data_IF_104872933767
#
_entry.id   IF_104872933767
#
_cell.length_a   1.000
_cell.length_b   1.000
_cell.length_c   1.000
_cell.angle_alpha   90.00
_cell.angle_beta   90.00
_cell.angle_gamma   90.00
#
_symmetry.space_group_name_H-M   'P 1'
#
loop_
_entity.id
_entity.type
_entity.pdbx_description
1 polymer ?
#
# COMPACT_ATOMS: atom_id res chain seq x y z
N UNK A 1 -9.10 -6.50 -25.30
CA UNK A 1 -9.81 -6.35 -24.07
C UNK A 1 -9.00 -5.20 -23.36
N UNK A 2 -9.58 -4.09 -23.05
CA UNK A 2 -8.92 -3.34 -22.11
C UNK A 2 -8.58 -3.91 -20.60
N UNK A 3 -8.01 -3.66 -20.25
CA UNK A 3 -7.51 -4.83 -18.95
C UNK A 3 -8.32 -3.89 -17.61
N UNK A 4 -8.86 -4.45 -16.65
CA UNK A 4 -10.15 -3.71 -15.73
C UNK A 4 -9.60 -3.14 -14.64
N UNK A 5 -9.86 -2.58 -13.77
CA UNK A 5 -9.26 -1.79 -12.95
C UNK A 5 -8.91 -2.42 -11.79
N UNK A 6 -8.98 -3.80 -11.47
CA UNK A 6 -8.59 -4.47 -10.48
C UNK A 6 -7.21 -4.92 -10.95
N UNK A 7 -6.92 -5.47 -12.41
CA UNK A 7 -5.60 -5.74 -12.99
C UNK A 7 -4.85 -5.03 -12.79
N UNK A 8 -5.46 -3.25 -13.63
CA UNK A 8 -4.33 -2.30 -13.02
C UNK A 8 -3.38 -1.90 -12.15
N UNK A 9 -4.65 -1.97 -10.43
CA UNK A 9 -4.18 -1.46 -9.51
C UNK A 9 -3.34 -2.84 -9.14
N UNK A 10 -3.55 -4.30 -9.33
CA UNK A 10 -2.97 -5.10 -8.87
C UNK A 10 -1.24 -5.29 -9.59
N UNK A 11 -1.16 -4.47 -10.58
CA UNK A 11 0.31 -4.39 -11.71
C UNK A 11 0.68 -3.63 -11.19
N UNK A 12 -0.47 -2.05 -10.85
CA UNK A 12 0.64 -0.93 -10.27
C UNK A 12 1.80 -1.43 -8.73
N UNK A 13 0.65 -2.07 -7.92
CA UNK A 13 0.83 -2.31 -6.69
C UNK A 13 2.46 -2.99 -6.79
N UNK A 14 2.45 -4.22 -7.81
CA UNK A 14 3.35 -4.62 -8.17
C UNK A 14 4.56 -3.86 -8.41
N UNK A 15 4.80 -3.15 -8.97
CA UNK A 15 5.57 -2.13 -9.49
C UNK A 15 5.95 -1.02 -8.34
N UNK A 16 5.61 -0.99 -7.50
CA UNK A 16 5.82 -0.10 -5.75
C UNK A 16 6.45 -1.00 -5.37
N UNK A 17 6.13 -2.49 -4.76
CA UNK A 17 6.89 -3.60 -4.46
C UNK A 17 8.21 -3.80 -5.23
N UNK A 18 8.59 -3.57 -5.92
CA UNK A 18 9.66 -3.85 -7.01
C UNK A 18 10.53 -2.86 -6.76
N UNK A 19 10.34 -1.24 -6.73
CA UNK A 19 11.13 -0.74 -6.59
C UNK A 19 11.48 -0.29 -4.78
N UNK A 20 10.50 -1.06 -4.06
CA UNK A 20 10.78 -0.59 -2.71
C UNK A 20 11.69 -2.47 -2.62
N UNK A 21 11.92 -3.45 -2.80
CA UNK A 21 12.65 -4.33 -3.23
C UNK A 21 14.02 -3.93 -3.82
N UNK A 22 14.42 -2.94 -5.23
CA UNK A 22 15.68 -2.28 -5.66
C UNK A 22 16.44 -1.65 -4.48
N UNK A 23 15.69 -0.92 -3.81
CA UNK A 23 16.25 -0.19 -2.82
C UNK A 23 16.58 -1.06 -1.35
N UNK A 24 16.08 -2.00 -1.19
CA UNK A 24 16.61 -2.85 -0.23
C UNK A 24 17.91 -3.93 -0.75
N UNK A 25 17.75 -3.91 -1.77
CA UNK A 25 18.85 -4.59 -2.47
C UNK A 25 20.15 -3.82 -2.75
N UNK A 26 19.33 -2.31 -3.03
CA UNK A 26 20.88 -1.17 -2.93
C UNK A 26 21.77 -1.35 -1.30
N UNK A 27 21.10 -2.05 -0.32
CA UNK A 27 21.70 -1.85 0.70
C UNK A 27 21.09 -0.79 1.89
N UNK A 28 19.52 -0.51 1.94
CA UNK A 28 19.16 0.06 2.36
C UNK A 28 18.06 -0.74 3.42
N UNK A 29 17.86 -0.22 4.53
CA UNK A 29 17.64 -1.09 5.67
C UNK A 29 16.12 -1.40 5.45
N UNK A 30 15.62 -2.29 5.11
CA UNK A 30 14.26 -2.70 5.25
C UNK A 30 13.05 -1.51 5.93
N UNK A 31 13.46 -1.30 7.20
CA UNK A 31 12.79 -0.23 8.18
C UNK A 31 12.63 0.93 7.62
N UNK A 32 13.87 1.54 6.97
CA UNK A 32 13.81 2.25 6.14
C UNK A 32 13.59 2.68 4.92
N UNK A 33 13.15 1.49 4.14
CA UNK A 33 12.12 1.58 2.64
C UNK A 33 11.00 1.26 3.22
N UNK A 34 10.57 0.75 4.28
CA UNK A 34 9.28 0.68 4.93
C UNK A 34 8.56 2.30 4.91
N UNK A 35 9.75 2.90 5.99
CA UNK A 35 9.31 4.02 6.12
C UNK A 35 8.88 5.29 4.86
N UNK A 36 10.12 5.07 4.48
CA UNK A 36 9.68 5.82 3.04
C UNK A 36 8.69 5.64 1.86
N UNK A 37 7.85 4.19 1.87
CA UNK A 37 6.88 4.07 1.51
C UNK A 37 5.66 4.86 2.06
N UNK A 38 5.82 4.28 3.07
CA UNK A 38 4.93 4.92 3.65
C UNK A 38 4.51 6.38 3.69
N UNK A 39 5.70 7.53 4.20
CA UNK A 39 5.83 8.61 3.46
C UNK A 39 5.18 8.93 2.47
N UNK A 40 6.07 7.99 1.21
CA UNK A 40 5.85 8.50 -0.23
C UNK A 40 3.94 8.18 -0.95
N UNK A 41 3.51 7.33 -0.02
CA UNK A 41 2.42 7.58 -0.22
C UNK A 41 1.79 8.79 0.58
N UNK A 42 1.61 8.80 1.44
CA UNK A 42 0.96 10.17 2.27
C UNK A 42 0.89 11.04 1.31
N UNK A 43 2.59 11.71 1.11
CA UNK A 43 2.66 12.48 0.28
C UNK A 43 1.97 12.75 -1.24
N UNK A 44 1.58 11.77 -2.00
CA UNK A 44 0.59 11.63 -3.12
C UNK A 44 -0.48 11.25 -2.67
N UNK A 45 -1.30 10.76 -1.19
CA UNK A 45 -2.31 11.32 -1.27
C UNK A 45 -3.07 12.35 -0.93
N UNK A 46 -2.39 13.58 -0.40
CA UNK A 46 -2.33 14.51 -0.54
C UNK A 46 -2.35 15.31 -1.62
N UNK A 47 -1.62 15.16 -2.65
CA UNK A 47 -1.79 15.65 -3.85
C UNK A 47 -2.80 14.86 -4.48
N UNK A 48 -3.12 14.03 -4.61
CA UNK A 48 -4.36 13.68 -5.32
C UNK A 48 -5.88 14.57 -4.30
N UNK A 49 -5.94 14.57 -3.30
CA UNK A 49 -7.05 15.15 -2.58
C UNK A 49 -6.95 16.54 -2.56
N UNK A 50 -5.72 17.25 -2.43
CA UNK A 50 -5.83 18.79 -2.53
C UNK A 50 -5.06 19.44 -3.54
N UNK A 51 -4.64 18.75 -4.65
CA UNK A 51 -4.07 19.23 -5.81
C UNK A 51 -2.30 20.07 -5.64
N UNK A 52 -1.94 20.93 -6.42
CA UNK A 52 -0.65 21.17 -6.22
C UNK A 52 -0.24 21.84 -4.96
N UNK A 53 -1.35 22.89 -4.28
CA UNK A 53 -1.83 23.96 -3.48
C UNK A 53 -1.85 23.26 -2.02
N UNK A 54 -2.29 22.37 -1.61
CA UNK A 54 -2.76 21.73 -0.17
C UNK A 54 -2.05 20.68 0.38
N UNK A 55 -1.67 20.90 1.50
CA UNK A 55 -1.86 19.70 2.49
C UNK A 55 -3.16 19.20 3.01
N UNK A 56 -3.50 18.03 3.44
CA UNK A 56 -4.96 17.23 4.18
C UNK A 56 -5.39 18.48 5.08
N UNK A 57 -6.14 18.49 5.03
CA UNK A 57 -6.88 19.31 6.48
C UNK A 57 -7.58 17.97 6.90
N UNK A 58 -7.41 18.11 7.92
CA UNK A 58 -7.76 17.08 9.29
C UNK A 58 -8.41 16.25 8.77
N UNK A 59 -10.00 16.00 8.42
CA UNK A 59 -10.94 14.98 7.72
C UNK A 59 -10.68 14.53 6.31
N UNK A 60 -9.27 14.80 6.31
CA UNK A 60 -8.93 14.68 4.67
C UNK A 60 -7.70 13.45 5.21
N UNK A 61 -6.74 13.43 6.17
CA UNK A 61 -6.39 12.60 7.35
C UNK A 61 -6.86 11.57 7.57
N UNK A 62 -8.26 11.47 8.22
CA UNK A 62 -8.77 10.52 8.28
C UNK A 62 -9.44 9.71 7.89
N UNK A 63 -9.89 10.10 6.31
CA UNK A 63 -10.06 9.33 5.10
C UNK A 63 -8.87 8.38 4.66
N UNK A 64 -7.74 9.02 4.84
CA UNK A 64 -6.24 8.14 4.38
C UNK A 64 -5.82 7.29 5.06
N UNK A 65 -6.41 7.49 6.87
CA UNK A 65 -5.94 6.65 7.57
C UNK A 65 -6.76 5.53 7.53
N UNK A 66 -8.25 5.71 7.14
CA UNK A 66 -9.54 5.10 7.41
C UNK A 66 -9.46 3.77 6.09
N UNK A 67 -8.80 4.64 5.18
CA UNK A 67 -8.64 3.64 4.07
C UNK A 67 -7.55 2.72 4.02
N UNK A 68 -6.45 3.67 4.71
CA UNK A 68 -5.18 2.41 4.89
C UNK A 68 -5.50 1.09 6.05
N UNK A 69 -6.45 1.58 7.02
CA UNK A 69 -6.78 0.84 7.97
C UNK A 69 -8.17 -0.96 7.20
N UNK A 70 -8.58 -0.47 5.98
CA UNK A 70 -9.49 -0.92 5.72
C UNK A 70 -8.61 -1.99 4.53
N UNK A 71 -7.53 -1.53 4.23
CA UNK A 71 -6.57 -2.51 3.40
C UNK A 71 -5.77 -3.32 4.16
N UNK A 72 -4.75 -2.95 5.54
CA UNK A 72 -4.28 -4.01 5.91
C UNK A 72 -5.30 -5.18 6.52
N UNK A 73 -7.05 -4.48 6.92
CA UNK A 73 -7.91 -5.34 7.62
C UNK A 73 -7.87 -6.68 6.44
N UNK A 74 -8.28 -6.28 5.08
CA UNK A 74 -8.29 -7.26 3.72
C UNK A 74 -7.16 -7.95 3.86
N UNK A 75 -5.85 -7.68 4.10
CA UNK A 75 -4.96 -8.53 3.49
C UNK A 75 -4.53 -9.27 4.65
N UNK A 76 -5.07 -8.99 6.11
CA UNK A 76 -4.56 -9.76 7.01
C UNK A 76 -5.73 -10.47 7.26
N UNK A 77 -7.08 -10.60 6.99
CA UNK A 77 -7.86 -11.57 6.03
C UNK A 77 -7.62 -12.68 5.39
N UNK A 78 -7.03 -12.53 4.02
CA UNK A 78 -6.22 -13.24 3.30
C UNK A 78 -5.28 -13.93 4.03
N UNK A 79 -4.06 -13.52 4.78
CA UNK A 79 -3.15 -13.80 5.41
C UNK A 79 -3.68 -15.17 6.31
N UNK A 80 -4.70 -14.63 6.96
CA UNK A 80 -5.30 -15.50 7.99
C UNK A 80 -5.92 -16.78 7.37
N UNK A 81 -6.92 -16.66 6.34
CA UNK A 81 -7.43 -18.03 5.81
C UNK A 81 -6.07 -18.83 4.98
N UNK A 82 -5.15 -18.47 4.39
CA UNK A 82 -4.14 -19.20 3.57
C UNK A 82 -3.57 -19.49 5.06
N UNK A 83 -3.54 -19.09 5.98
CA UNK A 83 -2.67 -20.09 7.19
C UNK A 83 -3.43 -21.18 7.64
N UNK A 84 -4.91 -20.86 7.44
CA UNK A 84 -6.16 -22.13 8.08
C UNK A 84 -5.93 -23.23 7.37
N UNK A 85 -6.18 -22.92 5.56
CA UNK A 85 -6.26 -23.66 4.85
C UNK A 85 -4.77 -24.72 4.80
N UNK A 86 -3.56 -24.22 5.02
CA UNK A 86 -1.92 -24.65 4.91
C UNK A 86 -2.36 -25.61 6.11
N UNK A 87 -3.12 -25.23 7.22
CA UNK A 87 -3.42 -26.27 8.26
C UNK A 87 -4.54 -27.61 8.11
N UNK A 88 -5.23 -27.15 7.89
CA UNK A 88 -6.19 -28.54 7.19
C UNK A 88 -5.33 -29.36 5.87
N UNK A 89 -4.47 -28.44 5.23
CA UNK A 89 -3.49 -29.88 4.39
C UNK A 89 -2.54 -30.48 5.10
N UNK A 90 -2.11 -30.26 6.32
CA UNK A 90 -1.27 -31.31 7.23
C UNK A 90 -1.40 -32.06 7.95
#
# INVERSE_FOLDING_TARGET
MSKTDAELHHETMNRFIELANAAKDEGVSPHVVSAAMMTASAVYASYVAAGNEGGLHDSGIDKVVDAYRHQMEQIQAMKRAELEQKQQQQ
#
